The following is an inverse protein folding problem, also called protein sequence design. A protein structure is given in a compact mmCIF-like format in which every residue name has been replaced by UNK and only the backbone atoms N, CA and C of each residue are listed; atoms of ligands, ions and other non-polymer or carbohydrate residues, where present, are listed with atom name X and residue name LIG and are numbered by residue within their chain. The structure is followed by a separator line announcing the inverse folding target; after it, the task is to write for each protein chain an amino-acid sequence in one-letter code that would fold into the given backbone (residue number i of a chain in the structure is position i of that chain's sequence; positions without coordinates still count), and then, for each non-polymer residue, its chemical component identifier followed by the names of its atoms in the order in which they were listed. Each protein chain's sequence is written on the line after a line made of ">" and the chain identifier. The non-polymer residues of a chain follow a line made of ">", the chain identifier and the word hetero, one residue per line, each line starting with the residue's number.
data_IF_375884321374
#
_entry.id   IF_375884321374
#
_cell.length_a   1.000
_cell.length_b   1.000
_cell.length_c   1.000
_cell.angle_alpha   90.00
_cell.angle_beta   90.00
_cell.angle_gamma   90.00
#
_symmetry.space_group_name_H-M   'P 1'
#
loop_
_entity.id
_entity.type
_entity.pdbx_description
1 polymer ?
#
# COMPACT_ATOMS: atom_id res chain seq x y z
N UNK A 1 50.34 26.29 -16.07
CA UNK A 1 49.80 24.78 -16.40
C UNK A 1 48.59 24.70 -15.95
N UNK A 2 47.25 25.00 -17.00
CA UNK A 2 46.03 24.45 -16.14
C UNK A 2 45.78 22.70 -16.01
N UNK A 3 45.52 22.48 -15.03
CA UNK A 3 44.63 20.62 -14.86
C UNK A 3 43.40 21.21 -15.03
N UNK A 4 42.45 20.77 -16.55
CA UNK A 4 41.45 21.04 -16.30
C UNK A 4 40.64 19.97 -15.74
N UNK A 5 39.56 19.99 -15.14
CA UNK A 5 38.29 18.83 -14.51
C UNK A 5 37.79 18.52 -15.61
N UNK A 6 38.10 17.40 -16.76
CA UNK A 6 37.08 17.01 -17.17
C UNK A 6 36.16 16.13 -16.88
N UNK A 7 34.61 16.44 -17.30
CA UNK A 7 33.39 15.98 -16.52
C UNK A 7 33.39 15.05 -17.11
N UNK A 8 33.01 14.02 -16.17
CA UNK A 8 32.59 12.24 -16.91
C UNK A 8 32.03 12.63 -18.05
N UNK A 9 32.24 11.73 -18.88
CA UNK A 9 31.62 11.41 -20.47
C UNK A 9 30.24 11.45 -20.26
N UNK A 10 29.29 12.20 -20.70
CA UNK A 10 27.90 12.19 -20.58
C UNK A 10 27.08 10.74 -21.20
N UNK A 11 27.10 9.94 -20.25
CA UNK A 11 26.58 8.03 -21.05
C UNK A 11 25.56 8.59 -21.29
N UNK A 12 25.09 9.41 -22.74
CA UNK A 12 23.97 10.08 -23.12
C UNK A 12 22.76 8.48 -23.23
N UNK A 13 22.57 7.72 -22.91
CA UNK A 13 21.64 6.44 -23.01
C UNK A 13 20.82 6.63 -21.50
N UNK A 14 20.10 7.25 -21.29
CA UNK A 14 19.03 6.90 -20.14
C UNK A 14 18.68 4.85 -20.49
N UNK A 15 18.35 3.82 -19.58
CA UNK A 15 17.61 3.00 -19.69
C UNK A 15 16.40 3.19 -19.97
N UNK A 16 16.01 1.61 -20.59
CA UNK A 16 14.05 2.40 -21.42
C UNK A 16 13.81 2.16 -20.10
N UNK A 17 12.47 2.73 -19.92
CA UNK A 17 11.69 2.79 -19.00
C UNK A 17 11.08 1.27 -18.63
N UNK A 18 10.91 1.26 -17.49
CA UNK A 18 10.26 -0.01 -17.05
C UNK A 18 8.95 0.33 -17.48
N UNK A 19 8.43 -1.51 -17.99
CA UNK A 19 6.90 -1.44 -18.40
C UNK A 19 5.95 -2.15 -16.97
N UNK A 20 4.83 -1.74 -16.82
CA UNK A 20 4.04 -1.72 -15.65
C UNK A 20 2.65 -2.07 -16.25
N UNK A 21 1.71 -2.75 -15.49
CA UNK A 21 0.70 -3.47 -15.67
C UNK A 21 0.29 -3.15 -14.78
N UNK A 22 -1.43 -2.63 -14.49
CA UNK A 22 -1.88 -2.62 -13.22
C UNK A 22 -2.47 -3.49 -12.62
N UNK A 23 -2.99 -3.97 -11.10
CA UNK A 23 -3.84 -4.97 -10.68
C UNK A 23 -4.94 -4.22 -10.85
N UNK A 24 -5.74 -4.87 -11.19
CA UNK A 24 -7.26 -4.34 -11.17
C UNK A 24 -7.74 -5.32 -10.35
N UNK A 25 -9.44 -4.92 -9.79
CA UNK A 25 -10.08 -5.37 -9.32
C UNK A 25 -11.71 -4.50 -9.38
N UNK A 26 -12.58 -5.38 -9.66
CA UNK A 26 -13.75 -4.46 -10.05
C UNK A 26 -14.28 -4.15 -8.38
N UNK A 27 -14.68 -2.75 -8.39
CA UNK A 27 -15.13 -2.00 -7.14
C UNK A 27 -15.77 -2.74 -6.34
N UNK A 28 -17.04 -3.74 -6.66
CA UNK A 28 -17.93 -4.69 -5.38
C UNK A 28 -17.02 -5.63 -4.99
N UNK A 29 -15.75 -6.47 -5.31
CA UNK A 29 -14.86 -7.51 -4.64
C UNK A 29 -13.90 -6.42 -3.73
N UNK A 30 -13.42 -5.56 -4.10
CA UNK A 30 -12.58 -4.48 -3.64
C UNK A 30 -13.08 -4.33 -2.19
N UNK A 31 -14.63 -3.62 -2.29
CA UNK A 31 -15.57 -3.56 -0.70
C UNK A 31 -15.77 -4.87 0.35
N UNK A 32 -16.14 -5.80 -0.79
CA UNK A 32 -16.44 -7.24 0.08
C UNK A 32 -14.65 -7.80 0.49
N UNK A 33 -13.60 -7.82 -0.01
CA UNK A 33 -12.22 -7.80 0.61
C UNK A 33 -11.78 -7.40 1.82
N UNK A 34 -12.17 -6.74 2.22
CA UNK A 34 -11.48 -5.86 3.40
C UNK A 34 -12.21 -7.04 4.57
N UNK A 35 -10.61 -7.57 5.31
CA UNK A 35 -11.29 -8.68 6.51
C UNK A 35 -10.33 -8.76 7.48
N UNK A 36 -10.07 -8.96 8.66
CA UNK A 36 -9.42 -9.62 10.05
C UNK A 36 -8.93 -11.05 9.52
N UNK A 37 -7.29 -11.40 9.20
CA UNK A 37 -7.02 -12.52 9.14
C UNK A 37 -6.24 -12.80 10.37
N UNK A 38 -6.16 -14.47 10.29
CA UNK A 38 -4.92 -14.57 11.29
C UNK A 38 -4.19 -14.00 11.14
N UNK A 39 -2.96 -13.52 11.85
CA UNK A 39 -1.25 -13.36 11.56
C UNK A 39 -0.84 -14.08 10.36
N UNK A 40 0.15 -13.69 9.90
CA UNK A 40 0.97 -14.00 9.08
C UNK A 40 2.11 -13.59 8.71
N UNK A 41 3.09 -13.97 7.74
CA UNK A 41 4.41 -13.56 7.52
C UNK A 41 4.74 -12.25 6.81
N UNK A 42 5.85 -11.14 7.60
CA UNK A 42 5.47 -10.00 6.93
C UNK A 42 6.86 -10.34 5.91
N UNK A 43 6.16 -9.33 4.75
CA UNK A 43 6.98 -9.73 3.32
C UNK A 43 7.52 -8.60 2.69
N UNK A 44 6.93 -7.11 2.07
CA UNK A 44 7.29 -6.05 1.85
C UNK A 44 6.54 -5.09 2.75
N UNK A 45 6.94 -4.68 3.83
CA UNK A 45 6.22 -3.96 4.68
C UNK A 45 6.50 -2.23 4.32
N UNK A 46 5.85 -1.44 5.02
CA UNK A 46 5.70 0.29 4.48
C UNK A 46 6.26 0.41 6.08
N UNK A 47 4.93 1.70 6.17
CA UNK A 47 5.41 2.50 7.45
C UNK A 47 4.63 1.67 8.85
N UNK A 48 5.30 1.98 9.70
CA UNK A 48 5.26 1.21 11.08
C UNK A 48 4.42 2.49 11.85
N UNK A 49 3.62 2.02 12.78
CA UNK A 49 2.97 3.44 13.99
C UNK A 49 2.48 1.89 15.14
N UNK A 50 2.93 2.87 16.07
CA UNK A 50 3.17 2.92 17.74
C UNK A 50 1.72 3.44 18.59
N UNK A 51 0.95 2.27 18.85
CA UNK A 51 0.35 2.73 19.67
C UNK A 51 -0.35 2.02 20.85
N UNK A 52 0.71 2.12 21.96
CA UNK A 52 1.28 1.82 22.76
C UNK A 52 0.24 0.39 23.90
N UNK A 53 0.37 -0.73 24.07
CA UNK A 53 1.45 -1.74 23.37
C UNK A 53 1.90 -2.20 22.20
N UNK A 54 0.78 -1.47 21.37
CA UNK A 54 0.57 -2.18 19.83
C UNK A 54 1.42 -1.37 18.88
N UNK A 55 1.69 -2.37 17.74
CA UNK A 55 2.43 -1.67 16.41
C UNK A 55 1.35 -2.41 15.55
N UNK A 56 1.60 -1.87 14.60
CA UNK A 56 0.54 -1.61 13.32
C UNK A 56 1.87 -1.48 12.17
N UNK A 57 2.07 -2.25 11.54
CA UNK A 57 3.22 -2.47 10.25
C UNK A 57 2.00 -2.42 9.11
N UNK A 58 2.35 -1.24 8.19
CA UNK A 58 1.62 -1.68 6.36
C UNK A 58 2.57 -2.77 5.88
N UNK A 59 1.39 -3.07 5.03
CA UNK A 59 1.93 -4.24 4.21
C UNK A 59 1.74 -4.17 2.39
N UNK A 60 2.41 -3.83 2.04
CA UNK A 60 2.51 -3.04 0.55
C UNK A 60 1.18 -3.68 -0.49
N UNK A 61 0.46 -2.98 -0.32
CA UNK A 61 -1.21 -3.30 -1.16
C UNK A 61 -1.67 -4.03 -0.68
N UNK A 62 -1.45 -4.96 0.06
CA UNK A 62 -2.35 -6.18 0.64
C UNK A 62 -2.85 -5.19 2.47
N UNK A 63 -2.56 -4.52 3.18
CA UNK A 63 -2.91 -4.33 4.25
C UNK A 63 -2.09 -3.54 5.40
N UNK A 64 -2.91 -4.18 6.41
CA UNK A 64 -1.53 -3.94 7.68
C UNK A 64 -1.34 -5.38 8.88
N UNK A 65 -0.72 -5.34 9.30
CA UNK A 65 -0.50 -6.39 10.84
C UNK A 65 -0.37 -5.55 11.99
N UNK A 66 -1.13 -6.33 12.70
CA UNK A 66 -1.11 -5.91 14.16
C UNK A 66 -0.39 -6.98 15.07
N UNK A 67 0.31 -6.27 15.99
CA UNK A 67 1.46 -6.84 17.06
C UNK A 67 1.59 -6.42 18.23
N UNK A 68 0.95 -7.43 19.48
CA UNK A 68 1.37 -7.29 20.52
C UNK A 68 2.75 -6.91 20.72
N UNK A 69 3.25 -5.48 21.38
CA UNK A 69 4.97 -5.31 21.99
C UNK A 69 4.86 -5.48 23.41
N UNK A 70 3.72 -5.93 24.07
CA UNK A 70 4.05 -5.66 26.01
C UNK A 70 5.28 -5.90 25.95
N UNK A 71 5.97 -7.25 25.20
CA UNK A 71 7.42 -7.91 25.98
C UNK A 71 7.90 -6.94 24.23
N UNK A 72 8.75 -6.07 24.18
CA UNK A 72 9.68 -5.75 23.24
C UNK A 72 11.00 -7.05 22.80
N UNK A 73 11.53 -7.72 23.43
CA UNK A 73 12.32 -8.82 23.40
C UNK A 73 11.44 -9.65 22.58
N UNK A 74 10.07 -9.86 22.89
CA UNK A 74 9.16 -11.37 22.27
C UNK A 74 7.79 -10.67 21.67
N UNK A 75 7.78 -9.59 20.39
CA UNK A 75 6.78 -9.15 20.03
C UNK A 75 5.45 -10.38 19.42
N UNK A 76 4.36 -10.57 19.49
CA UNK A 76 3.65 -11.07 19.17
C UNK A 76 2.44 -10.81 18.09
N UNK A 77 2.70 -12.04 16.91
CA UNK A 77 1.84 -11.03 15.98
C UNK A 77 0.65 -11.71 16.30
N UNK A 78 -0.98 -10.44 16.07
CA UNK A 78 -1.90 -10.84 16.60
C UNK A 78 -3.04 -11.04 15.62
N UNK A 79 -3.06 -10.28 14.52
CA UNK A 79 -3.75 -10.18 13.29
C UNK A 79 -3.31 -9.53 11.86
N UNK A 80 -3.66 -10.10 10.97
CA UNK A 80 -3.49 -8.98 10.10
C UNK A 80 -5.04 -8.40 9.02
N UNK A 81 -4.44 -7.06 8.96
CA UNK A 81 -6.07 -6.83 8.77
C UNK A 81 -6.16 -6.48 6.97
N UNK A 82 -6.54 -7.15 5.90
CA UNK A 82 -5.86 -7.38 5.05
C UNK A 82 -7.09 -6.23 4.17
N UNK A 83 -6.30 -5.24 3.44
CA UNK A 83 -6.83 -4.12 2.63
C UNK A 83 -6.34 -3.88 1.13
N UNK A 84 -6.67 -4.85 -0.06
CA UNK A 84 -6.39 -4.80 -1.00
C UNK A 84 -6.08 -3.29 -1.97
N UNK A 85 -5.32 -2.78 -1.89
CA UNK A 85 -4.59 -1.19 -2.63
C UNK A 85 -3.92 -0.25 -1.61
N UNK A 86 -3.75 -1.11 -0.43
CA UNK A 86 -3.22 -0.72 0.85
C UNK A 86 -1.85 -0.33 0.93
N UNK A 87 -1.62 1.23 0.55
CA UNK A 87 -0.38 1.90 0.32
C UNK A 87 0.73 2.45 1.65
N UNK A 88 -0.41 2.83 2.46
CA UNK A 88 -0.04 3.61 3.17
C UNK A 88 -1.30 4.00 4.75
N UNK A 89 -0.58 3.96 5.65
CA UNK A 89 -1.79 3.92 6.92
C UNK A 89 -1.18 5.21 7.68
N UNK A 90 -1.85 5.59 8.31
CA UNK A 90 -2.16 6.85 9.33
C UNK A 90 -3.03 6.88 10.68
N UNK A 91 -2.75 7.27 11.75
CA UNK A 91 -3.45 6.91 13.18
C UNK A 91 -3.71 8.57 13.90
N UNK A 92 -4.80 8.46 14.07
CA UNK A 92 -4.95 9.51 15.60
C UNK A 92 -5.55 8.99 16.75
N UNK A 93 -5.02 8.78 17.54
CA UNK A 93 -5.66 7.78 18.78
C UNK A 93 -6.00 6.35 18.54
N UNK A 94 -6.96 5.71 18.60
CA UNK A 94 -7.18 4.85 18.47
C UNK A 94 -8.03 4.10 16.82
N UNK A 95 -7.78 5.12 15.93
CA UNK A 95 -8.29 5.50 14.56
C UNK A 95 -6.96 5.10 13.53
N UNK A 96 -7.52 4.41 13.18
CA UNK A 96 -6.13 4.04 12.23
C UNK A 96 -6.88 4.08 10.68
N UNK A 97 -6.36 4.75 9.44
CA UNK A 97 -6.60 5.61 8.64
C UNK A 97 -5.43 4.51 7.28
N UNK A 98 -6.42 4.11 6.33
CA UNK A 98 -5.90 3.16 5.40
C UNK A 98 -6.30 3.43 4.00
N UNK A 99 -5.77 3.53 2.97
CA UNK A 99 -5.83 3.68 2.00
C UNK A 99 -6.59 2.24 1.26
N UNK A 100 -7.24 2.49 0.02
CA UNK A 100 -7.60 0.71 -0.70
C UNK A 100 -7.58 1.10 -2.37
N UNK A 101 -6.69 1.29 -2.86
CA UNK A 101 -6.77 1.78 -4.03
C UNK A 101 -6.95 3.53 -3.89
N UNK A 102 -8.02 3.93 -4.67
CA UNK A 102 -8.14 5.39 -4.64
C UNK A 102 -9.78 5.99 -3.20
N UNK A 103 -9.61 4.42 -2.31
CA UNK A 103 -10.77 4.97 -1.09
C UNK A 103 -10.09 5.12 0.06
N UNK A 104 -10.75 5.52 1.17
CA UNK A 104 -10.08 6.25 2.50
C UNK A 104 -10.94 5.63 3.58
N UNK A 105 -10.18 4.66 3.93
CA UNK A 105 -11.00 3.75 5.07
C UNK A 105 -10.57 4.12 6.19
N UNK A 106 -10.81 3.83 7.32
CA UNK A 106 -10.93 4.35 8.96
C UNK A 106 -11.36 2.97 9.51
N UNK A 107 -10.39 2.68 10.49
CA UNK A 107 -10.45 1.57 11.31
C UNK A 107 -10.54 1.85 12.55
N UNK A 108 -11.34 1.47 13.62
CA UNK A 108 -11.31 1.67 15.13
C UNK A 108 -10.34 0.55 15.46
N UNK A 109 -9.34 0.58 16.03
CA UNK A 109 -8.43 -0.50 16.58
C UNK A 109 -8.15 -0.31 18.37
N UNK A 110 -9.01 0.88 18.71
CA UNK A 110 -9.34 0.57 20.31
C UNK A 110 -9.38 -0.97 21.15
N UNK A 111 -10.05 -1.68 20.17
CA UNK A 111 -9.96 -2.96 20.68
C UNK A 111 -8.78 -4.23 19.73
N UNK A 112 -7.17 -4.25 19.57
CA UNK A 112 -7.21 -4.83 18.78
C UNK A 112 -7.07 -5.93 18.38
N UNK A 113 -8.20 -6.60 19.25
CA UNK A 113 -8.75 -8.41 18.95
C UNK A 113 -10.05 -8.31 18.24
N UNK A 114 -10.28 -7.16 18.18
CA UNK A 114 -11.82 -6.93 17.06
C UNK A 114 -11.39 -5.49 16.31
N UNK A 115 -10.77 -5.40 15.45
CA UNK A 115 -10.48 -4.69 14.83
C UNK A 115 -12.06 -4.07 13.65
N UNK A 116 -12.52 -3.15 13.53
CA UNK A 116 -13.68 -2.86 13.05
C UNK A 116 -13.54 -1.79 11.94
N UNK A 117 -13.95 -2.09 11.09
CA UNK A 117 -13.88 -0.85 9.50
C UNK A 117 -15.27 -0.30 10.41
N UNK A 118 -15.08 1.28 10.62
CA UNK A 118 -16.19 2.79 10.96
C UNK A 118 -16.69 3.01 8.98
N UNK A 119 -15.61 3.29 7.98
CA UNK A 119 -15.94 4.18 7.31
C UNK A 119 -15.43 3.81 6.06
N UNK A 120 -15.81 4.12 4.95
CA UNK A 120 -14.79 4.19 3.65
C UNK A 120 -15.86 5.42 3.04
N UNK A 121 -14.52 5.86 2.16
CA UNK A 121 -14.53 7.36 1.41
C UNK A 121 -14.06 6.71 0.34
N UNK A 122 -15.30 6.60 -0.83
CA UNK A 122 -14.68 6.30 -2.19
C UNK A 122 -14.39 7.67 -2.91
N UNK A 123 -12.89 6.96 -3.55
CA UNK A 123 -12.32 7.75 -4.35
C UNK A 123 -11.63 9.41 -3.52
N UNK A 124 -11.64 9.04 -2.45
CA UNK A 124 -10.96 10.46 -1.54
C UNK A 124 -9.74 10.52 -1.76
N UNK A 125 -9.09 9.96 -2.73
CA UNK A 125 -7.76 10.44 -3.46
C UNK A 125 -7.57 10.32 -4.70
N UNK A 126 -7.18 10.58 -5.04
CA UNK A 126 -6.61 10.16 -6.90
C UNK A 126 -6.35 8.20 -6.48
N UNK A 127 -6.19 7.76 -8.23
CA UNK A 127 -6.10 6.72 -8.06
C UNK A 127 -4.44 6.24 -7.90
N UNK A 128 -4.31 5.11 -7.57
CA UNK A 128 -2.99 4.65 -7.11
C UNK A 128 -2.25 5.11 -8.21
N UNK A 129 -1.15 5.55 -7.72
CA UNK A 129 -0.20 6.11 -8.72
C UNK A 129 0.98 4.50 -8.98
N UNK A 130 1.55 4.47 -10.16
CA UNK A 130 2.75 3.18 -10.63
C UNK A 130 3.49 3.81 -9.33
N UNK A 131 4.57 2.79 -8.79
CA UNK A 131 6.20 2.89 -8.06
C UNK A 131 7.04 3.82 -8.93
N UNK A 132 7.02 3.39 -9.68
CA UNK A 132 8.41 4.16 -10.47
C UNK A 132 8.00 4.72 -11.71
N UNK A 133 8.27 6.54 -12.12
CA UNK A 133 7.96 6.41 -13.22
C UNK A 133 8.71 5.14 -14.59
N UNK A 134 7.28 4.95 -15.46
CA UNK A 134 7.36 3.29 -16.58
C UNK A 134 6.30 4.08 -17.53
N UNK A 135 6.75 2.80 -18.32
CA UNK A 135 5.15 2.61 -19.34
C UNK A 135 4.33 1.87 -19.47
N UNK A 136 3.16 2.59 -19.94
CA UNK A 136 2.00 1.40 -19.40
C UNK A 136 1.62 1.20 -21.12
N UNK A 137 1.34 -0.40 -21.24
CA UNK A 137 1.08 -0.91 -22.64
C UNK A 137 0.10 -0.64 -22.65
N UNK A 138 -0.50 -0.16 -24.40
CA UNK A 138 -1.92 0.09 -24.59
C UNK A 138 -2.68 -0.75 -24.31
N UNK A 139 -2.61 -1.99 -24.12
CA UNK A 139 -4.16 -3.04 -23.05
C UNK A 139 -4.48 -2.65 -21.82
N UNK A 140 -3.33 -1.98 -21.07
CA UNK A 140 -3.12 -1.08 -19.66
C UNK A 140 -3.63 0.06 -19.33
N UNK A 141 -4.00 0.50 -20.49
CA UNK A 141 -3.97 2.16 -20.71
C UNK A 141 -5.65 2.41 -19.79
N UNK A 142 -5.62 3.67 -19.02
CA UNK A 142 -7.41 3.57 -18.41
C UNK A 142 -8.56 3.54 -19.68
N UNK A 143 -8.55 3.58 -20.71
CA UNK A 143 -9.59 3.91 -21.51
C UNK A 143 -9.84 2.55 -21.89
N UNK A 144 -8.64 1.51 -21.95
CA UNK A 144 -8.98 0.03 -22.16
C UNK A 144 -8.96 -1.16 -21.07
N UNK A 145 -9.57 -0.20 -19.62
CA UNK A 145 -9.62 -0.81 -18.62
C UNK A 145 -11.37 -1.47 -18.32
N UNK A 146 -11.81 -2.40 -17.76
CA UNK A 146 -13.55 -2.37 -17.68
C UNK A 146 -13.62 -1.31 -16.56
N UNK A 147 -14.86 -0.54 -16.64
CA UNK A 147 -15.20 0.96 -16.16
C UNK A 147 -15.84 0.49 -15.13
N UNK A 148 -15.48 -0.49 -13.98
CA UNK A 148 -15.82 -0.62 -12.76
C UNK A 148 -14.73 -0.73 -11.60
N UNK A 149 -12.98 -1.20 -12.58
CA UNK A 149 -12.07 -1.64 -11.63
C UNK A 149 -11.09 -0.32 -11.16
N UNK A 150 -10.74 -0.83 -10.39
CA UNK A 150 -10.28 0.11 -9.33
C UNK A 150 -8.60 -0.51 -9.55
N UNK A 151 -7.79 0.15 -9.29
CA UNK A 151 -6.03 0.09 -9.54
C UNK A 151 -5.81 -0.43 -8.08
N UNK A 152 -5.32 -1.25 -7.39
CA UNK A 152 -5.04 -2.27 -6.36
C UNK A 152 -3.52 -2.28 -6.52
N UNK A 153 -3.03 -2.22 -6.99
CA UNK A 153 -1.67 -2.61 -7.17
C UNK A 153 -1.02 -2.07 -8.74
N UNK A 154 0.29 -2.65 -8.65
CA UNK A 154 1.16 -2.22 -10.02
C UNK A 154 2.04 -3.50 -10.20
N UNK A 155 2.23 -4.29 -11.15
CA UNK A 155 3.75 -5.50 -11.45
C UNK A 155 4.35 -4.97 -12.19
N UNK A 156 5.44 -4.99 -12.47
CA UNK A 156 6.31 -4.69 -13.79
C UNK A 156 6.80 -6.24 -14.30
N UNK A 157 6.36 -5.45 -15.56
CA UNK A 157 6.49 -6.51 -16.69
C UNK A 157 8.57 -7.08 -17.20
#
# INVERSE_FOLDING_TARGET
>A
MCLGLSACPFVDRLPPLPQYKPVLMPRSQLEQAVAVLPPREMRNTGKIYLRDPYIFINERYEGFHVIDNQNPAQPQPLAFVRIPGNVDVAMKGSLLYADSGADLLTFDVSNVQQVRLLHRVRNAVPELPMPELGQVPAEYQPQNRPADAVVVGWQKL
#
